data_IF_882433766885
#
_entry.id   IF_882433766885
#
_cell.length_a   1.000
_cell.length_b   1.000
_cell.length_c   1.000
_cell.angle_alpha   90.00
_cell.angle_beta   90.00
_cell.angle_gamma   90.00
#
_symmetry.space_group_name_H-M   'P 1'
#
loop_
_entity.id
_entity.type
_entity.pdbx_description
1 polymer ?
#
# COMPACT_ATOMS: atom_id res chain seq x y z
N UNK A 1 9.63 -44.20 66.70
CA UNK A 1 10.10 -43.12 65.03
C UNK A 1 8.92 -43.28 64.37
N UNK A 2 8.07 -44.26 64.49
CA UNK A 2 7.08 -44.18 63.32
C UNK A 2 6.11 -42.99 63.59
N UNK A 3 6.08 -42.38 64.82
CA UNK A 3 5.03 -41.18 64.62
C UNK A 3 5.90 -40.22 63.99
N UNK A 4 7.15 -39.80 64.57
CA UNK A 4 7.89 -38.40 64.07
C UNK A 4 7.90 -38.95 62.28
N UNK A 5 7.96 -40.03 61.70
CA UNK A 5 8.25 -40.61 60.09
C UNK A 5 6.64 -40.10 59.36
N UNK A 6 5.61 -40.47 60.51
CA UNK A 6 4.71 -39.78 59.65
C UNK A 6 4.04 -38.91 59.35
N UNK A 7 4.51 -37.97 60.91
CA UNK A 7 4.42 -36.55 60.61
C UNK A 7 5.30 -35.89 59.46
N UNK A 8 6.44 -36.25 59.28
CA UNK A 8 7.47 -35.73 58.14
C UNK A 8 6.73 -36.24 56.41
N UNK A 9 6.23 -37.21 56.80
CA UNK A 9 4.99 -37.87 55.41
C UNK A 9 4.30 -37.07 55.16
N UNK A 10 3.62 -36.59 56.04
CA UNK A 10 2.14 -35.65 56.20
C UNK A 10 2.34 -34.13 55.56
N UNK A 11 3.28 -33.84 56.21
CA UNK A 11 4.13 -32.29 55.71
C UNK A 11 4.87 -32.50 54.57
N UNK A 12 5.51 -33.26 54.15
CA UNK A 12 5.91 -33.29 52.89
C UNK A 12 4.48 -33.70 51.81
N UNK A 13 3.70 -34.18 51.92
CA UNK A 13 2.29 -34.52 50.97
C UNK A 13 1.33 -33.17 51.40
N UNK A 14 1.88 -32.15 52.42
CA UNK A 14 1.14 -30.92 52.77
C UNK A 14 1.88 -30.33 51.34
N UNK A 15 3.33 -29.87 51.73
CA UNK A 15 4.04 -29.28 50.35
C UNK A 15 3.66 -29.42 49.05
N UNK A 16 3.24 -30.77 48.56
CA UNK A 16 2.82 -31.49 47.61
C UNK A 16 1.90 -30.60 47.09
N UNK A 17 0.89 -30.48 47.89
CA UNK A 17 -0.28 -30.19 47.65
C UNK A 17 -1.00 -28.63 47.54
N UNK A 18 0.56 -28.13 47.86
CA UNK A 18 0.33 -26.35 48.13
C UNK A 18 1.34 -26.24 46.94
N UNK A 19 2.19 -26.74 46.51
CA UNK A 19 3.03 -26.74 44.99
C UNK A 19 1.88 -27.02 43.87
N UNK A 20 1.34 -27.27 43.91
CA UNK A 20 0.01 -28.03 42.60
C UNK A 20 -1.13 -26.85 43.15
N UNK A 21 -1.22 -25.83 43.32
CA UNK A 21 -2.25 -25.33 43.23
C UNK A 21 -1.80 -23.73 42.63
N UNK A 22 -0.88 -23.65 42.03
CA UNK A 22 -0.07 -22.70 41.51
C UNK A 22 -0.03 -22.23 40.33
N UNK A 23 -0.64 -23.67 39.32
CA UNK A 23 -0.88 -24.35 38.13
C UNK A 23 -1.97 -24.10 37.91
N UNK A 24 -3.19 -23.67 37.87
CA UNK A 24 -4.42 -23.86 37.38
C UNK A 24 -4.84 -22.37 37.18
N UNK A 25 -4.37 -21.40 36.51
CA UNK A 25 -5.24 -20.52 34.94
C UNK A 25 -4.34 -19.64 34.46
N UNK A 26 -4.42 -19.70 33.12
CA UNK A 26 -5.54 -19.52 32.06
C UNK A 26 -5.68 -20.15 31.05
N UNK A 27 -6.43 -20.64 31.07
CA UNK A 27 -6.81 -21.42 29.08
C UNK A 27 -8.49 -20.61 29.28
N UNK A 28 -7.89 -19.49 28.34
CA UNK A 28 -8.58 -18.70 28.01
C UNK A 28 -9.58 -18.80 26.93
N UNK A 29 -10.51 -19.40 26.62
CA UNK A 29 -10.97 -19.88 25.69
C UNK A 29 -11.19 -18.85 24.53
N UNK A 30 -10.54 -19.31 23.50
CA UNK A 30 -10.49 -18.24 21.97
C UNK A 30 -11.91 -18.03 21.68
N UNK A 31 -12.80 -17.18 22.09
CA UNK A 31 -14.22 -16.49 21.23
C UNK A 31 -13.80 -16.04 19.60
N UNK A 32 -14.15 -16.88 19.47
CA UNK A 32 -14.31 -16.19 17.86
C UNK A 32 -15.04 -15.12 17.83
N UNK A 33 -13.87 -13.79 17.69
CA UNK A 33 -15.14 -12.40 17.55
C UNK A 33 -15.27 -12.80 16.02
N UNK A 34 -16.07 -13.22 15.06
CA UNK A 34 -16.51 -12.38 14.09
C UNK A 34 -16.56 -10.95 14.03
N UNK A 35 -15.17 -10.49 13.63
CA UNK A 35 -15.49 -9.27 13.07
C UNK A 35 -15.97 -9.40 11.41
N UNK A 36 -17.21 -8.71 11.08
CA UNK A 36 -17.59 -8.74 9.44
C UNK A 36 -16.68 -7.10 9.39
N UNK A 37 -15.12 -7.49 9.10
CA UNK A 37 -14.82 -6.69 8.96
C UNK A 37 -14.72 -6.60 7.35
N UNK A 38 -15.37 -6.05 6.47
CA UNK A 38 -14.89 -5.87 4.77
C UNK A 38 -13.03 -5.56 4.79
N UNK A 39 -13.09 -6.71 3.82
CA UNK A 39 -11.35 -6.21 3.75
C UNK A 39 -10.79 -5.18 3.11
N UNK A 40 -9.95 -4.63 3.60
CA UNK A 40 -9.76 -3.16 3.37
C UNK A 40 -8.89 -3.82 2.04
N UNK A 41 -9.39 -3.58 0.13
CA UNK A 41 -9.06 -3.66 -0.75
C UNK A 41 -7.63 -3.16 -0.68
N UNK A 42 -6.95 -4.34 -1.69
CA UNK A 42 -5.47 -3.34 -2.14
C UNK A 42 -5.34 -3.23 -3.59
N UNK A 43 -6.64 -3.23 -4.26
CA UNK A 43 -6.97 -2.37 -5.00
C UNK A 43 -6.58 -0.74 -5.53
N UNK A 44 -7.12 0.07 -4.40
CA UNK A 44 -6.56 1.57 -4.27
C UNK A 44 -4.62 1.18 -4.45
N UNK A 45 -4.15 0.55 -3.98
CA UNK A 45 -2.49 -0.07 -3.78
C UNK A 45 -1.80 0.04 -5.61
N UNK A 46 -2.56 -0.78 -5.90
CA UNK A 46 -2.12 -1.26 -7.50
C UNK A 46 -2.38 0.43 -8.31
N UNK A 47 -3.56 1.15 -8.31
CA UNK A 47 -3.93 2.09 -8.93
C UNK A 47 -2.74 3.25 -9.28
N UNK A 48 -1.69 3.30 -7.95
CA UNK A 48 -0.54 4.59 -7.89
C UNK A 48 0.51 4.04 -8.33
N UNK A 49 0.94 2.49 -8.61
CA UNK A 49 1.81 1.71 -8.98
C UNK A 49 2.80 2.20 -10.07
N UNK A 50 1.38 1.79 -11.37
CA UNK A 50 1.64 2.21 -12.85
C UNK A 50 1.45 3.73 -13.41
N UNK A 51 0.86 4.31 -12.82
CA UNK A 51 0.59 6.04 -13.63
C UNK A 51 2.39 6.26 -14.46
N UNK A 52 3.70 5.58 -13.86
CA UNK A 52 4.83 6.15 -14.24
C UNK A 52 5.26 5.26 -15.25
N UNK A 53 4.87 4.13 -15.78
CA UNK A 53 5.29 3.08 -17.00
C UNK A 53 4.63 3.23 -18.05
N UNK A 54 3.28 4.62 -17.72
CA UNK A 54 3.01 5.21 -19.12
C UNK A 54 3.58 5.88 -20.01
N UNK A 55 4.57 6.99 -19.59
CA UNK A 55 5.23 7.97 -19.62
C UNK A 55 6.45 7.66 -21.00
N UNK A 56 7.40 6.52 -20.15
CA UNK A 56 8.40 6.25 -20.59
C UNK A 56 8.85 5.11 -22.25
N UNK A 57 7.35 4.48 -22.17
CA UNK A 57 7.30 3.62 -23.65
C UNK A 57 6.99 4.03 -24.90
N UNK A 58 7.16 5.42 -24.82
CA UNK A 58 6.47 6.27 -26.25
C UNK A 58 8.15 6.73 -27.25
N UNK A 59 9.39 6.21 -26.61
CA UNK A 59 10.53 6.50 -27.39
C UNK A 59 11.72 5.35 -27.48
N UNK A 60 11.07 3.96 -28.16
CA UNK A 60 12.18 2.93 -28.60
C UNK A 60 11.19 2.21 -29.77
N UNK A 61 11.67 1.79 -30.75
CA UNK A 61 11.85 0.85 -32.06
C UNK A 61 11.06 1.16 -33.20
N UNK A 62 11.12 1.79 -33.91
CA UNK A 62 10.83 1.14 -35.23
C UNK A 62 12.23 0.14 -35.89
N UNK A 63 11.64 -0.73 -37.20
CA UNK A 63 12.34 -1.32 -37.72
C UNK A 63 12.70 -2.91 -37.29
N UNK A 64 13.16 -4.46 -37.94
CA UNK A 64 12.65 -4.13 -39.31
C UNK A 64 12.80 -6.33 -39.44
N UNK A 65 11.81 -6.86 -40.09
CA UNK A 65 11.94 -8.19 -40.74
C UNK A 65 11.80 -9.17 -39.75
N UNK A 66 11.54 -10.21 -39.62
CA UNK A 66 11.62 -11.52 -41.16
C UNK A 66 10.26 -12.37 -41.00
N UNK A 67 10.21 -12.52 -42.51
CA UNK A 67 9.21 -13.99 -43.21
C UNK A 67 9.56 -15.16 -42.76
N UNK A 68 8.50 -16.14 -42.55
CA UNK A 68 8.90 -17.31 -42.95
C UNK A 68 7.64 -18.37 -42.93
N UNK A 69 7.43 -18.96 -44.37
CA UNK A 69 6.26 -19.14 -44.49
C UNK A 69 7.17 -20.78 -45.11
N UNK A 70 6.08 -21.88 -44.66
CA UNK A 70 5.91 -23.72 -45.23
C UNK A 70 4.77 -23.55 -44.83
N UNK A 71 4.53 -23.88 -46.06
CA UNK A 71 2.59 -24.32 -46.68
C UNK A 71 2.17 -26.37 -46.19
N UNK A 72 1.42 -26.41 -45.71
CA UNK A 72 0.63 -28.16 -45.67
C UNK A 72 -0.73 -27.91 -45.97
N UNK A 73 -1.02 -28.79 -47.29
CA UNK A 73 -2.47 -27.80 -47.81
C UNK A 73 -3.91 -29.13 -46.80
N UNK A 74 -4.68 -28.84 -47.15
CA UNK A 74 -6.24 -28.81 -47.69
C UNK A 74 -6.89 -30.32 -46.52
N UNK A 75 -7.94 -29.88 -45.68
CA UNK A 75 -9.22 -30.76 -46.22
C UNK A 75 -10.34 -29.47 -45.79
N UNK A 76 -11.48 -29.34 -46.54
CA UNK A 76 -12.49 -28.64 -46.72
C UNK A 76 -13.40 -29.24 -46.47
N UNK A 77 -14.03 -27.94 -45.00
CA UNK A 77 -15.28 -27.99 -44.80
C UNK A 77 -15.85 -26.76 -44.71
N UNK A 78 -16.72 -26.13 -45.32
CA UNK A 78 -17.52 -24.88 -45.40
C UNK A 78 -17.80 -24.36 -43.86
N UNK A 79 -17.74 -23.62 -43.38
CA UNK A 79 -18.03 -22.32 -42.32
C UNK A 79 -17.25 -21.11 -42.53
N UNK A 80 -18.17 -20.27 -42.70
CA UNK A 80 -16.99 -19.04 -42.32
C UNK A 80 -16.74 -18.75 -41.12
N UNK A 81 -15.55 -19.09 -40.68
CA UNK A 81 -14.85 -18.66 -39.10
C UNK A 81 -14.07 -17.63 -39.43
N UNK A 82 -14.80 -16.46 -39.56
CA UNK A 82 -13.99 -15.61 -39.47
C UNK A 82 -13.77 -15.36 -37.97
N UNK A 83 -13.21 -15.70 -37.18
CA UNK A 83 -12.95 -15.98 -35.83
C UNK A 83 -11.70 -15.41 -35.39
N UNK A 84 -11.39 -14.27 -36.08
CA UNK A 84 -9.76 -13.83 -35.60
C UNK A 84 -10.21 -13.41 -34.07
N UNK A 85 -10.02 -13.70 -32.86
CA UNK A 85 -10.10 -13.27 -32.00
C UNK A 85 -9.59 -11.71 -31.64
N UNK A 86 -10.10 -10.64 -32.16
CA UNK A 86 -9.63 -9.62 -32.30
C UNK A 86 -10.11 -8.92 -31.05
N UNK A 87 -9.03 -9.09 -29.94
CA UNK A 87 -8.47 -8.72 -29.07
C UNK A 87 -8.25 -7.54 -28.61
N UNK A 88 -9.41 -7.59 -27.73
CA UNK A 88 -10.18 -6.15 -27.08
C UNK A 88 -8.82 -4.89 -26.95
N UNK A 89 -8.32 -3.99 -27.58
CA UNK A 89 -7.71 -2.74 -27.64
C UNK A 89 -7.65 -2.67 -25.95
N UNK A 90 -8.33 -2.20 -25.27
CA UNK A 90 -8.18 -2.02 -23.95
C UNK A 90 -7.82 -3.38 -22.75
N UNK A 91 -7.99 -4.34 -22.98
CA UNK A 91 -7.70 -5.17 -22.47
C UNK A 91 -6.41 -4.87 -21.40
N UNK A 92 -5.14 -4.63 -22.47
CA UNK A 92 -3.62 -4.25 -22.02
C UNK A 92 -3.42 -2.63 -21.45
N UNK A 93 -4.11 -2.09 -22.09
CA UNK A 93 -4.72 -0.74 -21.64
C UNK A 93 -4.75 0.10 -20.72
N UNK A 94 -3.38 0.20 -20.03
CA UNK A 94 -3.69 1.25 -18.44
C UNK A 94 -3.88 2.59 -18.77
N UNK A 95 -4.94 3.14 -18.49
CA UNK A 95 -5.43 4.32 -18.47
C UNK A 95 -4.84 4.81 -16.76
N UNK A 96 -4.23 6.51 -16.96
CA UNK A 96 -4.28 7.01 -15.61
C UNK A 96 -5.56 7.65 -15.00
N UNK A 97 -5.09 8.11 -13.51
CA UNK A 97 -6.44 8.10 -12.28
C UNK A 97 -7.39 8.81 -12.94
N UNK A 98 -8.50 8.47 -12.82
CA UNK A 98 -10.12 9.10 -13.86
C UNK A 98 -10.20 9.19 -14.99
N UNK A 99 -9.37 7.44 -15.77
CA UNK A 99 -9.66 7.82 -17.12
C UNK A 99 -10.15 6.33 -17.28
N UNK A 100 -11.00 5.74 -17.99
CA UNK A 100 -10.98 4.70 -18.72
C UNK A 100 -10.80 4.30 -20.17
N UNK A 101 -10.01 3.37 -20.58
CA UNK A 101 -10.15 2.70 -22.23
C UNK A 101 -11.57 2.77 -22.42
N UNK A 102 -11.43 3.36 -24.08
CA UNK A 102 -13.06 3.08 -24.73
C UNK A 102 -12.03 3.00 -26.37
N UNK A 103 -12.79 2.23 -26.91
CA UNK A 103 -12.70 2.02 -28.42
C UNK A 103 -13.36 3.23 -29.11
N UNK A 104 -12.69 3.50 -29.91
CA UNK A 104 -13.34 4.49 -30.61
C UNK A 104 -13.78 4.18 -32.30
N UNK A 105 -14.20 4.68 -32.89
CA UNK A 105 -14.68 4.61 -34.31
C UNK A 105 -14.02 4.07 -35.48
N UNK A 106 -12.54 4.10 -34.90
CA UNK A 106 -11.44 3.52 -35.87
C UNK A 106 -10.55 2.29 -35.05
N UNK A 107 -11.30 1.79 -34.39
CA UNK A 107 -11.11 0.56 -33.67
C UNK A 107 -9.73 0.47 -32.66
N UNK A 108 -9.28 1.56 -32.25
CA UNK A 108 -8.11 2.20 -31.92
C UNK A 108 -8.50 2.07 -29.99
N UNK A 109 -7.84 1.94 -28.89
CA UNK A 109 -8.48 2.51 -27.82
C UNK A 109 -7.90 3.80 -27.00
N UNK A 110 -8.38 4.20 -26.39
CA UNK A 110 -8.30 5.58 -26.75
C UNK A 110 -8.68 5.99 -24.84
N UNK A 111 -8.08 6.35 -24.07
CA UNK A 111 -8.45 7.23 -22.61
C UNK A 111 -9.17 7.94 -22.67
N UNK A 112 -10.23 7.75 -21.88
CA UNK A 112 -11.44 9.03 -21.90
C UNK A 112 -11.56 9.49 -20.29
N UNK A 113 -11.90 10.15 -20.04
CA UNK A 113 -12.63 10.32 -18.64
C UNK A 113 -13.70 9.76 -18.31
N UNK A 114 -13.73 9.17 -16.96
CA UNK A 114 -14.85 8.59 -16.55
C UNK A 114 -15.97 8.85 -16.37
N UNK A 115 -17.46 9.05 -17.02
CA UNK A 115 -18.55 9.87 -17.06
C UNK A 115 -19.46 9.58 -16.00
N UNK A 116 -19.31 8.37 -15.19
CA UNK A 116 -20.50 8.47 -14.09
C UNK A 116 -19.02 7.69 -13.10
N UNK A 117 -19.18 8.19 -11.72
CA UNK A 117 -18.66 7.37 -10.78
C UNK A 117 -20.52 6.47 -9.77
N UNK A 118 -19.59 5.77 -9.08
CA UNK A 118 -20.69 4.93 -8.19
C UNK A 118 -20.86 5.75 -7.16
N UNK A 119 -22.09 5.73 -6.39
CA UNK A 119 -22.83 7.11 -5.10
C UNK A 119 -22.09 5.92 -4.16
N UNK A 120 -20.70 6.26 -3.47
CA UNK A 120 -20.61 5.99 -2.03
C UNK A 120 -21.64 6.54 -0.59
N UNK A 121 -22.05 5.38 0.05
CA UNK A 121 -23.11 5.48 1.13
C UNK A 121 -22.06 5.45 2.39
N UNK A 122 -20.44 5.08 2.36
CA UNK A 122 -19.90 4.96 3.71
C UNK A 122 -19.20 6.57 3.71
N UNK A 123 -19.55 6.78 4.61
CA UNK A 123 -18.84 8.31 5.29
C UNK A 123 -17.66 7.68 5.29
N UNK A 124 -16.89 6.75 5.46
CA UNK A 124 -15.33 6.43 5.46
C UNK A 124 -14.95 6.05 4.07
N UNK A 125 -15.55 6.17 3.06
CA UNK A 125 -15.12 6.07 1.74
C UNK A 125 -15.33 7.09 0.83
N UNK A 126 -15.85 8.49 1.56
CA UNK A 126 -15.31 9.79 1.18
C UNK A 126 -14.11 10.22 1.34
N UNK A 127 -14.06 11.16 0.57
CA UNK A 127 -12.62 11.73 0.29
C UNK A 127 -12.52 13.34 0.99
N UNK A 128 -11.67 14.06 1.67
CA UNK A 128 -10.99 15.52 1.40
C UNK A 128 -10.20 15.59 0.71
N UNK A 129 -10.23 17.07 0.09
CA UNK A 129 -9.38 17.18 -0.66
C UNK A 129 -8.72 18.46 -0.37
N UNK A 130 -7.29 18.63 -0.94
CA UNK A 130 -6.45 19.98 -0.79
C UNK A 130 -7.62 21.06 -0.24
N UNK A 131 -8.22 21.33 -0.67
CA UNK A 131 -9.37 22.52 -1.21
C UNK A 131 -10.37 22.64 -0.20
N UNK A 132 -10.00 21.60 0.97
CA UNK A 132 -10.95 21.28 2.02
C UNK A 132 -12.33 21.16 1.91
N UNK A 133 -12.47 20.50 1.14
CA UNK A 133 -13.92 20.29 0.17
C UNK A 133 -13.99 18.35 -0.07
N UNK A 134 -15.96 18.19 0.38
CA UNK A 134 -15.84 16.33 0.44
C UNK A 134 -16.27 16.39 -0.69
N UNK A 135 -15.85 15.00 -0.85
CA UNK A 135 -16.25 14.70 -2.63
C UNK A 135 -16.96 13.23 -1.86
N UNK A 136 -18.01 12.75 -2.71
CA UNK A 136 -18.09 11.47 -2.57
C UNK A 136 -17.88 10.34 -2.84
N UNK A 137 -16.16 10.16 -3.29
CA UNK A 137 -15.49 9.12 -3.87
C UNK A 137 -14.44 9.82 -3.95
N UNK A 138 -13.25 8.83 -3.98
CA UNK A 138 -11.92 8.93 -4.67
C UNK A 138 -11.83 9.57 -6.14
N UNK A 139 -12.98 8.25 -7.03
CA UNK A 139 -13.46 8.31 -7.84
C UNK A 139 -13.86 9.97 -8.88
N UNK A 140 -15.08 10.58 -7.89
CA UNK A 140 -15.21 12.16 -8.09
C UNK A 140 -14.27 13.18 -8.52
N UNK A 141 -13.08 12.75 -7.10
CA UNK A 141 -11.94 14.00 -7.75
C UNK A 141 -11.05 13.85 -8.54
N UNK A 142 -10.62 12.23 -9.38
CA UNK A 142 -9.94 11.73 -10.39
C UNK A 142 -10.79 12.41 -11.55
N UNK A 143 -11.75 11.85 -11.56
CA UNK A 143 -12.74 12.52 -12.55
C UNK A 143 -13.02 14.21 -12.69
N UNK A 144 -12.79 14.65 -11.25
CA UNK A 144 -12.87 15.74 -11.85
C UNK A 144 -11.54 16.60 -12.18
N UNK A 145 -10.36 15.96 -12.03
CA UNK A 145 -9.20 16.51 -12.23
C UNK A 145 -9.00 16.40 -14.23
N UNK A 146 -9.52 14.70 -14.25
CA UNK A 146 -9.40 14.60 -15.97
C UNK A 146 -10.09 15.63 -16.40
N UNK A 147 -11.57 16.31 -16.18
CA UNK A 147 -12.26 17.40 -16.98
C UNK A 147 -11.22 18.29 -16.90
N UNK A 148 -10.89 18.50 -16.14
CA UNK A 148 -10.24 20.16 -16.70
C UNK A 148 -8.71 19.72 -16.72
N UNK A 149 -8.12 18.81 -16.94
CA UNK A 149 -7.24 18.32 -17.53
C UNK A 149 -7.34 18.11 -19.16
N UNK A 150 -8.75 17.47 -19.45
CA UNK A 150 -8.97 17.54 -20.59
C UNK A 150 -9.96 18.67 -21.52
N UNK A 151 -9.89 20.12 -20.65
CA UNK A 151 -10.47 21.20 -21.18
C UNK A 151 -12.33 20.39 -21.00
N UNK A 152 -12.80 19.47 -20.45
CA UNK A 152 -13.99 19.57 -20.68
C UNK A 152 -14.74 20.71 -20.11
N UNK A 153 -16.44 21.37 -20.16
CA UNK A 153 -17.05 21.89 -19.99
C UNK A 153 -17.66 21.94 -18.72
N UNK A 154 -17.25 20.58 -18.18
CA UNK A 154 -17.89 19.83 -16.98
C UNK A 154 -17.04 20.11 -15.65
N UNK A 155 -15.42 20.78 -16.30
CA UNK A 155 -14.50 21.06 -15.50
C UNK A 155 -15.05 22.20 -14.32
N UNK A 156 -15.46 22.05 -12.94
CA UNK A 156 -15.08 22.84 -12.28
C UNK A 156 -14.80 24.09 -12.03
N UNK A 157 -13.60 24.14 -12.77
CA UNK A 157 -12.73 25.76 -12.80
C UNK A 157 -11.17 25.27 -12.69
N UNK A 158 -10.24 26.58 -12.98
CA UNK A 158 -9.25 25.86 -13.19
C UNK A 158 -8.18 25.37 -12.24
N UNK A 159 -8.45 25.91 -10.91
CA UNK A 159 -7.87 25.15 -9.52
C UNK A 159 -8.03 23.30 -9.66
N UNK A 160 -9.42 23.03 -10.08
CA UNK A 160 -9.36 21.19 -10.03
C UNK A 160 -8.05 21.04 -11.06
N UNK A 161 -8.00 21.40 -11.52
CA UNK A 161 -6.68 20.96 -12.61
C UNK A 161 -5.32 20.26 -11.61
N UNK A 162 -5.16 20.31 -10.29
CA UNK A 162 -4.63 19.88 -8.69
C UNK A 162 -5.35 19.81 -8.04
N UNK A 163 -7.23 19.42 -7.91
CA UNK A 163 -6.93 18.75 -6.83
C UNK A 163 -6.50 17.50 -6.43
N UNK A 164 -6.16 16.90 -5.43
CA UNK A 164 -5.83 15.94 -5.08
C UNK A 164 -6.36 15.26 -3.51
N UNK A 165 -6.62 13.89 -3.57
CA UNK A 165 -6.78 13.70 -1.99
C UNK A 165 -6.18 14.00 -0.98
N UNK A 166 -6.52 14.82 0.22
CA UNK A 166 -5.66 15.06 1.45
C UNK A 166 -5.66 13.89 2.72
N UNK A 167 -6.82 13.16 2.12
CA UNK A 167 -7.00 12.04 2.96
C UNK A 167 -8.52 11.21 3.36
N UNK A 168 -8.86 10.25 3.63
CA UNK A 168 -9.92 9.64 3.41
C UNK A 168 -10.86 9.59 4.53
N UNK A 169 -12.54 10.03 4.28
CA UNK A 169 -13.55 10.41 5.52
C UNK A 169 -13.86 11.75 5.17
N UNK A 170 -14.97 12.16 5.57
CA UNK A 170 -15.58 13.66 5.43
C UNK A 170 -14.38 14.48 5.79
N UNK A 171 -14.33 16.31 5.38
CA UNK A 171 -13.80 16.91 5.76
C UNK A 171 -14.19 17.28 7.10
N UNK A 172 -13.08 17.34 7.88
CA UNK A 172 -12.88 17.92 9.44
C UNK A 172 -12.23 19.05 9.93
N UNK A 173 -12.49 19.76 10.81
CA UNK A 173 -11.51 20.66 11.59
C UNK A 173 -10.16 19.04 12.60
N UNK A 174 -8.92 19.62 11.34
CA UNK A 174 -8.03 18.33 12.41
C UNK A 174 -7.27 19.50 13.08
N UNK A 175 -6.86 18.94 14.62
CA UNK A 175 -5.96 19.72 14.97
C UNK A 175 -5.07 19.67 15.02
N UNK A 176 -3.90 20.95 15.18
CA UNK A 176 -2.70 21.17 15.30
C UNK A 176 -1.77 20.11 15.79
N UNK A 177 -0.68 19.67 15.16
CA UNK A 177 0.96 18.12 16.18
C UNK A 177 1.09 19.58 16.71
N UNK A 178 1.18 18.89 17.94
CA UNK A 178 1.55 19.58 19.15
C UNK A 178 3.23 19.30 19.15
N UNK A 179 4.50 19.86 19.76
CA UNK A 179 5.55 19.71 19.81
C UNK A 179 5.84 18.31 20.58
N UNK A 180 4.91 17.81 21.73
CA UNK A 180 4.97 16.61 22.78
C UNK A 180 4.46 15.70 21.99
N UNK A 181 3.13 15.99 20.75
CA UNK A 181 3.24 14.40 20.14
C UNK A 181 3.93 14.18 19.09
N UNK A 182 4.69 15.67 18.63
CA UNK A 182 5.22 14.95 17.01
C UNK A 182 6.94 14.92 17.93
N UNK A 183 7.34 15.14 18.62
CA UNK A 183 8.48 14.09 19.50
C UNK A 183 8.18 12.30 19.92
N UNK A 184 6.92 12.25 19.72
CA UNK A 184 6.76 10.95 20.06
C UNK A 184 6.32 10.39 18.81
N UNK A 185 5.55 10.98 17.86
CA UNK A 185 5.06 10.13 16.46
C UNK A 185 6.43 9.37 15.32
N UNK A 186 7.94 9.51 15.49
CA UNK A 186 8.65 8.95 15.00
C UNK A 186 8.46 7.28 15.59
N UNK A 187 8.49 7.33 16.84
CA UNK A 187 8.15 5.98 17.49
C UNK A 187 7.31 5.48 17.51
N UNK A 188 5.92 6.28 17.40
CA UNK A 188 4.69 5.30 16.92
C UNK A 188 4.95 4.98 15.71
N UNK A 189 5.31 5.58 14.68
CA UNK A 189 5.68 5.22 13.40
C UNK A 189 6.31 4.19 12.85
N UNK A 190 7.66 3.89 13.65
CA UNK A 190 8.37 2.76 13.55
C UNK A 190 7.83 1.13 13.95
N UNK A 191 6.79 1.75 14.99
CA UNK A 191 6.11 0.40 15.88
C UNK A 191 4.99 0.14 15.27
N UNK A 192 4.37 1.23 14.35
CA UNK A 192 3.28 0.84 13.51
C UNK A 192 4.01 0.04 12.00
N UNK A 193 5.13 0.79 11.80
CA UNK A 193 5.35 0.26 10.21
C UNK A 193 5.79 -1.70 10.72
N UNK A 194 6.33 -1.92 11.60
CA UNK A 194 6.77 -3.22 12.35
C UNK A 194 5.39 -4.06 12.26
N UNK A 195 4.38 -3.72 12.96
CA UNK A 195 3.35 -4.26 13.12
C UNK A 195 2.42 -4.51 11.82
N UNK A 196 2.56 -3.61 10.74
CA UNK A 196 2.23 -3.70 9.53
C UNK A 196 2.95 -4.99 8.65
N UNK A 197 4.03 -4.82 8.82
CA UNK A 197 5.05 -5.27 8.24
C UNK A 197 4.58 -7.25 8.63
N UNK A 198 4.09 -7.49 10.17
CA UNK A 198 3.90 -8.87 10.86
C UNK A 198 2.72 -9.27 10.40
N UNK A 199 1.73 -8.43 10.19
CA UNK A 199 0.49 -8.63 9.43
C UNK A 199 0.30 -9.06 8.10
N UNK A 200 1.60 -7.92 7.23
CA UNK A 200 1.07 -8.70 5.59
C UNK A 200 2.00 -9.85 5.84
N UNK A 201 2.97 -10.39 6.52
CA UNK A 201 3.71 -11.74 6.70
C UNK A 201 2.81 -12.88 7.31
N UNK A 202 2.13 -12.48 8.26
CA UNK A 202 1.09 -13.23 8.75
C UNK A 202 -0.44 -14.03 7.77
N UNK A 203 -0.64 -12.79 6.48
CA UNK A 203 -1.57 -13.22 5.43
C UNK A 203 -0.87 -13.25 4.68
N UNK A 204 0.55 -13.75 4.40
CA UNK A 204 1.70 -14.31 3.20
C UNK A 204 1.08 -13.13 1.82
N UNK A 205 1.02 -12.28 1.84
CA UNK A 205 1.34 -11.09 1.34
C UNK A 205 2.26 -10.21 1.31
N UNK A 206 3.58 -10.91 2.05
CA UNK A 206 5.06 -9.91 1.91
C UNK A 206 5.70 -11.22 1.10
N UNK A 207 6.16 -10.55 0.35
CA UNK A 207 7.08 -11.02 -0.59
C UNK A 207 8.25 -12.32 0.07
N UNK A 208 8.97 -12.91 -0.73
CA UNK A 208 10.05 -14.27 0.27
C UNK A 208 10.80 -13.50 0.45
N UNK A 209 11.47 -12.01 0.31
CA UNK A 209 12.76 -11.60 0.42
C UNK A 209 12.27 -11.38 1.98
N UNK A 210 11.59 -9.94 1.82
CA UNK A 210 10.85 -9.51 2.99
C UNK A 210 10.08 -10.74 3.76
N UNK A 211 9.68 -11.31 4.06
CA UNK A 211 9.15 -12.76 4.64
C UNK A 211 10.57 -13.12 5.77
N UNK A 212 12.26 -12.78 5.07
CA UNK A 212 13.42 -13.04 5.86
C UNK A 212 13.19 -12.05 6.80
N UNK A 213 13.70 -10.64 6.30
CA UNK A 213 13.99 -9.61 6.99
C UNK A 213 13.04 -9.48 7.88
N UNK A 214 11.36 -9.79 7.94
CA UNK A 214 10.33 -9.91 8.93
C UNK A 214 10.76 -11.02 10.13
N UNK A 215 11.44 -11.84 9.87
CA UNK A 215 11.66 -13.14 10.47
C UNK A 215 12.98 -12.40 11.44
N UNK A 216 13.69 -11.99 11.01
CA UNK A 216 15.04 -11.55 11.44
C UNK A 216 14.81 -10.75 12.28
N UNK A 217 13.86 -9.47 12.31
CA UNK A 217 12.82 -8.46 12.86
C UNK A 217 12.48 -9.08 14.06
N UNK A 218 11.95 -10.29 13.98
CA UNK A 218 11.21 -10.74 15.39
C UNK A 218 12.22 -11.10 16.16
N UNK A 219 13.41 -11.52 15.97
CA UNK A 219 14.42 -12.27 17.00
C UNK A 219 15.74 -11.21 17.51
N UNK A 220 15.80 -10.15 16.55
CA UNK A 220 17.21 -9.05 16.42
C UNK A 220 16.49 -7.54 16.86
N UNK A 221 16.60 -6.88 17.88
CA UNK A 221 15.76 -5.80 18.33
C UNK A 221 16.48 -5.05 17.84
N UNK A 222 17.55 -4.51 17.36
CA UNK A 222 18.12 -3.15 16.82
C UNK A 222 17.72 -3.32 15.28
N UNK A 223 17.57 -4.85 14.46
CA UNK A 223 17.44 -4.93 13.30
C UNK A 223 15.34 -4.72 13.18
N UNK A 224 14.88 -4.45 14.27
CA UNK A 224 13.48 -4.81 14.29
C UNK A 224 12.88 -3.76 13.37
N UNK A 225 13.03 -2.39 13.49
CA UNK A 225 12.80 -1.19 13.26
C UNK A 225 13.24 -1.16 11.69
N UNK A 226 14.61 -1.14 11.49
CA UNK A 226 15.39 -1.15 10.48
C UNK A 226 14.50 -1.68 9.38
N UNK A 227 14.35 -3.15 9.63
CA UNK A 227 14.04 -3.98 8.29
C UNK A 227 12.51 -3.56 8.07
N UNK A 228 11.93 -3.05 8.70
CA UNK A 228 10.40 -2.28 8.66
C UNK A 228 10.65 -1.38 8.08
N UNK A 229 11.57 -0.31 8.46
CA UNK A 229 11.21 0.80 7.64
C UNK A 229 11.92 0.87 6.36
N UNK A 230 13.04 -0.27 6.10
CA UNK A 230 13.70 -0.10 4.83
C UNK A 230 12.89 -1.00 3.59
N UNK A 231 11.94 -2.18 4.34
CA UNK A 231 10.93 -2.88 3.61
C UNK A 231 9.83 -1.72 3.33
N UNK A 232 9.02 -0.77 4.54
CA UNK A 232 7.96 0.31 3.62
C UNK A 232 8.14 1.18 2.75
N UNK A 233 9.90 1.78 2.71
CA UNK A 233 10.54 2.58 1.73
C UNK A 233 10.26 1.85 0.41
N UNK A 234 11.22 0.51 0.90
CA UNK A 234 11.10 -0.36 -0.86
C UNK A 234 9.61 -0.36 -1.62
N UNK A 235 8.90 -0.69 -0.66
CA UNK A 235 7.27 -0.92 -1.08
C UNK A 235 6.62 0.45 -1.44
N UNK A 236 6.92 1.53 -0.98
CA UNK A 236 6.68 3.34 -1.63
C UNK A 236 7.61 3.58 -2.66
N UNK A 237 8.39 3.59 -2.48
CA UNK A 237 9.37 3.52 -4.07
C UNK A 237 8.84 2.73 -4.90
N UNK A 238 7.88 3.10 -5.99
CA UNK A 238 6.78 2.66 -7.07
C UNK A 238 7.77 2.26 -8.52
N UNK A 239 7.06 2.54 -9.77
CA UNK A 239 7.45 3.00 -11.16
C UNK A 239 7.86 3.69 -11.17
N UNK A 240 9.48 4.48 -11.59
CA UNK A 240 10.06 3.97 -11.60
C UNK A 240 11.17 4.03 -10.18
N UNK A 241 11.28 2.90 -10.36
CA UNK A 241 12.48 2.71 -9.05
C UNK A 241 13.63 3.92 -8.89
N UNK A 242 13.16 4.83 -8.71
CA UNK A 242 14.26 6.09 -8.66
C UNK A 242 14.78 6.08 -7.42
N UNK A 243 14.96 5.25 -6.30
CA UNK A 243 15.58 5.01 -5.08
C UNK A 243 15.10 6.39 -4.13
N UNK A 244 14.01 6.81 -4.16
CA UNK A 244 13.56 8.24 -3.29
C UNK A 244 11.88 8.06 -3.72
N UNK A 245 10.93 8.08 -2.58
CA UNK A 245 9.78 8.57 -2.18
C UNK A 245 9.50 9.74 -2.35
N UNK A 246 8.41 10.05 -3.40
CA UNK A 246 7.45 11.58 -4.08
C UNK A 246 6.86 11.40 -2.90
N UNK A 247 6.08 12.30 -2.91
CA UNK A 247 4.46 13.01 -2.27
C UNK A 247 3.42 11.72 -3.13
N UNK A 248 3.70 11.56 -4.25
CA UNK A 248 2.64 10.37 -4.40
C UNK A 248 2.56 9.34 -4.34
N UNK A 249 3.68 8.88 -4.35
CA UNK A 249 4.46 7.68 -3.18
C UNK A 249 3.83 7.72 -1.83
N UNK A 250 3.79 8.68 -1.02
CA UNK A 250 3.63 8.68 0.31
C UNK A 250 2.03 8.12 0.23
N UNK A 251 1.31 8.47 -0.28
CA UNK A 251 -0.51 8.61 -0.55
C UNK A 251 -0.60 7.58 0.14
N UNK A 252 -0.38 6.67 -0.28
CA UNK A 252 -0.66 5.21 0.38
C UNK A 252 -0.45 5.01 2.51
N UNK A 253 0.37 5.70 2.22
CA UNK A 253 0.73 5.62 4.49
C UNK A 253 0.02 7.00 4.87
N UNK A 254 0.26 8.09 3.89
CA UNK A 254 -0.34 9.77 4.34
C UNK A 254 -1.89 9.63 4.54
N UNK A 255 -2.97 9.18 3.48
CA UNK A 255 -4.05 9.92 3.20
C UNK A 255 -4.99 8.73 3.87
N UNK A 256 -4.75 7.54 4.16
CA UNK A 256 -5.61 6.59 5.12
C UNK A 256 -5.39 6.59 6.86
N UNK A 257 -4.21 7.00 6.99
CA UNK A 257 -3.88 7.73 8.62
C UNK A 257 -4.29 8.88 9.22
N UNK A 258 -4.07 9.93 8.02
CA UNK A 258 -4.43 11.46 8.53
C UNK A 258 -4.99 11.53 9.34
N UNK A 259 -6.70 11.26 9.22
CA UNK A 259 -8.18 11.13 9.83
C UNK A 259 -7.37 10.50 11.48
N UNK A 260 -6.61 9.85 11.45
CA UNK A 260 -6.52 9.29 12.89
C UNK A 260 -5.10 9.48 13.88
N UNK A 261 -4.05 10.28 12.39
CA UNK A 261 -2.73 10.83 13.02
C UNK A 261 -2.30 11.98 12.57
N UNK A 262 -3.35 13.38 12.78
CA UNK A 262 -2.58 14.26 12.57
C UNK A 262 -0.85 15.07 12.35
N UNK A 263 -0.33 14.26 12.96
CA UNK A 263 0.80 14.81 12.94
C UNK A 263 1.65 14.23 11.61
N UNK A 264 1.33 13.13 10.56
CA UNK A 264 1.66 12.44 9.58
C UNK A 264 2.07 13.17 8.52
N UNK A 265 0.98 14.07 7.88
CA UNK A 265 1.61 15.37 7.00
C UNK A 265 2.72 16.38 7.48
N UNK A 266 3.20 17.10 8.67
CA UNK A 266 4.53 17.73 9.25
C UNK A 266 5.30 16.97 9.37
N UNK A 267 5.01 15.74 9.92
CA UNK A 267 6.01 14.53 9.90
C UNK A 267 6.68 14.37 8.64
N UNK A 268 6.27 13.63 7.64
CA UNK A 268 6.92 13.55 6.26
C UNK A 268 7.05 14.81 5.46
N UNK A 269 6.19 15.90 6.44
CA UNK A 269 7.24 17.26 5.29
C UNK A 269 8.34 17.76 5.83
N UNK A 270 8.40 16.90 6.76
CA UNK A 270 10.13 17.40 8.26
C UNK A 270 10.89 16.66 7.61
N UNK A 271 10.88 15.21 6.93
CA UNK A 271 11.57 14.22 6.31
C UNK A 271 12.17 14.29 5.12
N UNK A 272 12.15 15.56 4.57
CA UNK A 272 12.29 16.10 3.19
C UNK A 272 13.69 17.08 3.77
N UNK A 273 14.82 17.25 4.27
CA UNK A 273 15.73 17.75 4.63
C UNK A 273 16.59 18.66 3.68
N UNK A 274 17.05 18.61 2.34
CA UNK A 274 16.83 19.16 1.43
C UNK A 274 15.69 20.17 0.82
N UNK A 275 14.40 19.50 0.75
CA UNK A 275 13.38 20.09 0.54
C UNK A 275 13.24 20.08 -1.20
N UNK A 276 13.40 18.74 -1.83
CA UNK A 276 13.44 18.47 -2.94
C UNK A 276 12.05 17.27 -3.27
N UNK A 277 11.56 17.65 -2.54
CA UNK A 277 10.12 17.06 -2.51
C UNK A 277 10.09 15.24 -2.99
N UNK A 278 11.47 14.65 -2.51
CA UNK A 278 11.59 13.23 -2.18
C UNK A 278 12.09 12.90 -1.06
N UNK A 279 12.22 11.37 -0.52
CA UNK A 279 12.80 11.44 0.62
C UNK A 279 13.34 9.63 0.39
N UNK A 280 14.68 10.24 0.40
CA UNK A 280 15.72 9.12 0.11
C UNK A 280 15.86 8.04 1.38
N UNK A 281 16.24 7.49 1.35
CA UNK A 281 16.34 5.91 2.05
C UNK A 281 17.46 6.44 3.70
N UNK A 282 18.28 7.38 3.44
CA UNK A 282 18.78 7.88 4.52
C UNK A 282 17.66 9.23 4.77
N UNK A 283 17.04 10.27 5.00
CA UNK A 283 16.34 11.17 5.41
C UNK A 283 15.24 10.12 6.06
N UNK A 284 14.48 8.98 5.18
CA UNK A 284 13.41 8.16 6.01
C UNK A 284 14.20 7.32 7.22
N UNK A 285 15.05 7.19 7.45
CA UNK A 285 15.74 6.39 8.19
C UNK A 285 16.14 7.29 9.70
N UNK A 286 17.15 8.59 9.24
CA UNK A 286 16.91 9.53 10.16
C UNK A 286 15.18 10.61 10.72
N UNK A 287 14.31 9.98 10.13
CA UNK A 287 13.51 10.89 10.69
C UNK A 287 12.76 9.71 11.19
N UNK A 288 13.05 8.53 11.22
CA UNK A 288 12.49 7.54 12.54
C UNK A 288 13.20 7.21 13.32
N UNK A 289 14.39 8.14 13.53
CA UNK A 289 15.56 7.72 14.14
C UNK A 289 16.15 6.68 14.50
N UNK A 290 16.64 5.91 13.44
CA UNK A 290 17.67 4.86 13.72
C UNK A 290 18.56 5.01 12.69
N UNK A 291 19.96 4.20 13.20
CA UNK A 291 21.10 4.60 13.12
C UNK A 291 21.24 4.08 11.42
N UNK A 292 22.07 4.87 10.82
CA UNK A 292 22.34 4.71 9.67
C UNK A 292 23.38 3.61 8.89
N UNK A 293 24.10 3.14 10.30
CA UNK A 293 25.11 1.80 10.25
C UNK A 293 24.13 0.63 9.71
N UNK A 294 22.69 0.62 9.82
CA UNK A 294 22.22 -0.01 9.72
C UNK A 294 20.87 -0.04 8.71
N UNK A 295 21.48 0.97 7.98
CA UNK A 295 19.86 1.82 6.89
C UNK A 295 21.07 1.09 5.53
N UNK A 296 20.81 -0.35 5.34
CA UNK A 296 21.15 -0.68 4.12
C UNK A 296 19.97 -1.01 2.83
N UNK A 297 20.33 -0.41 1.71
CA UNK A 297 19.56 -0.10 0.65
C UNK A 297 19.41 -1.67 -0.03
N UNK A 298 18.16 -2.37 0.40
CA UNK A 298 17.80 -3.87 0.23
C UNK A 298 16.29 -4.21 -0.59
N UNK A 299 16.32 -3.52 -1.83
CA UNK A 299 15.17 -3.18 -2.60
C UNK A 299 15.17 -4.37 -3.41
N UNK A 300 16.80 -4.66 -4.43
CA UNK A 300 16.81 -5.17 -5.42
C UNK A 300 15.81 -6.55 -6.02
N UNK A 301 15.49 -7.51 -4.79
CA UNK A 301 14.42 -8.21 -5.18
C UNK A 301 12.72 -7.89 -5.17
N UNK A 302 12.86 -6.64 -5.42
CA UNK A 302 11.29 -6.39 -5.80
C UNK A 302 11.45 -6.01 -7.56
N UNK A 303 12.51 -5.53 -7.53
CA UNK A 303 12.85 -5.52 -9.16
C UNK A 303 12.41 -6.07 -10.40
N UNK A 304 12.55 -7.63 -9.75
CA UNK A 304 12.27 -8.90 -10.47
C UNK A 304 10.89 -9.68 -10.27
N UNK A 305 10.01 -9.27 -9.18
CA UNK A 305 8.56 -9.52 -9.42
C UNK A 305 7.85 -8.41 -10.67
N UNK A 306 8.28 -7.60 -10.96
CA UNK A 306 7.60 -6.32 -11.79
C UNK A 306 7.75 -6.63 -13.57
N UNK A 307 8.12 -7.43 -13.97
CA UNK A 307 8.29 -8.22 -15.14
C UNK A 307 7.61 -9.00 -15.91
#
# INVERSE_FOLDING_TARGET
MQSRLRLLALALILGLVITNVSSAERRRKHRRRTTTEAPFQPEVMNLLKEEDTSKEKLVAKMDDQDSNSESGEHDNSNEPKDGVLRMDPCLDKHCGAGRVCRVNDLGAAECVCIEVCDEEKDPRRKVCTNYNETFGSDCEVYQARCFCDSGDSRCRGPDYQHVHIEYYGECRQMPMCKEEDMMDFPRRMRDWLFNIMRDMADRQELPTHFLKMQREAETNLTLRWTNAAIWKWCDLDGHPHDRAVSRHELFPIRAPLMALEHCIAPFLDGCDENNDHKINLVEWGKCLQLDEDDLDDKCDELEEAGH
#
